data_IF_535015857260
#
_entry.id   IF_535015857260
#
_cell.length_a   1.000
_cell.length_b   1.000
_cell.length_c   1.000
_cell.angle_alpha   90.00
_cell.angle_beta   90.00
_cell.angle_gamma   90.00
#
_symmetry.space_group_name_H-M   'P 1'
#
loop_
_entity.id
_entity.type
_entity.pdbx_description
1 polymer ?
#
# COMPACT_ATOMS: atom_id res chain seq x y z
N UNK A 1 -5.51 25.23 3.95
CA UNK A 1 -5.04 23.81 3.65
C UNK A 1 -6.33 22.48 3.85
N UNK A 2 -6.78 22.29 2.63
CA UNK A 2 -7.67 20.77 3.06
C UNK A 2 -7.16 19.57 3.12
N UNK A 3 -6.62 19.51 4.33
CA UNK A 3 -5.99 18.12 4.77
C UNK A 3 -6.08 16.79 4.07
N UNK A 4 -5.36 16.01 3.46
CA UNK A 4 -5.76 15.68 2.27
C UNK A 4 -6.18 14.18 2.80
N UNK A 5 -6.81 13.32 2.72
CA UNK A 5 -7.95 12.70 3.59
C UNK A 5 -6.67 11.11 3.40
N UNK A 6 -6.17 10.81 4.28
CA UNK A 6 -5.58 9.82 4.09
C UNK A 6 -6.41 8.80 4.27
N UNK A 7 -6.43 7.21 3.34
CA UNK A 7 -7.06 6.01 3.92
C UNK A 7 -7.04 5.36 4.93
N UNK A 8 -5.76 4.95 5.44
CA UNK A 8 -5.04 4.34 6.48
C UNK A 8 -4.55 5.18 7.46
N UNK A 9 -3.97 5.50 8.79
CA UNK A 9 -3.52 6.66 9.76
C UNK A 9 -2.59 5.59 10.64
N UNK A 10 -2.61 6.38 11.34
CA UNK A 10 -1.01 5.49 12.34
C UNK A 10 -2.20 5.09 13.84
N UNK A 11 -3.29 5.85 13.97
CA UNK A 11 -4.11 5.46 14.58
C UNK A 11 -5.15 4.41 14.16
N UNK A 12 -5.17 4.24 13.13
CA UNK A 12 -6.36 2.93 13.22
C UNK A 12 -5.34 1.47 12.82
N UNK A 13 -4.53 1.91 12.32
CA UNK A 13 -2.91 0.95 12.71
C UNK A 13 -3.33 0.29 13.63
N UNK A 14 -2.72 1.22 14.93
CA UNK A 14 -2.23 1.15 16.05
C UNK A 14 -3.43 0.15 16.79
N UNK A 15 -4.46 0.71 16.74
CA UNK A 15 -5.61 -0.05 17.41
C UNK A 15 -6.01 -1.22 17.31
N UNK A 16 -5.84 -1.19 15.86
CA UNK A 16 -6.06 -2.82 14.46
C UNK A 16 -5.41 -3.65 15.19
N UNK A 17 -3.93 -3.12 15.59
CA UNK A 17 -2.56 -4.00 16.23
C UNK A 17 -3.24 -4.56 17.99
N UNK A 18 -3.32 -3.22 18.55
CA UNK A 18 -3.59 -3.84 19.84
C UNK A 18 -4.66 -4.70 20.23
N UNK A 19 -6.11 -4.93 19.32
CA UNK A 19 -7.05 -5.50 19.24
C UNK A 19 -6.86 -6.88 19.03
N UNK A 20 -5.76 -6.92 17.89
CA UNK A 20 -5.08 -8.40 17.26
C UNK A 20 -4.04 -9.09 18.41
N UNK A 21 -3.46 -8.00 19.07
CA UNK A 21 -2.39 -8.72 20.31
C UNK A 21 -2.58 -8.94 21.86
N UNK A 22 -3.57 -7.43 22.13
CA UNK A 22 -3.99 -8.03 23.12
C UNK A 22 -3.01 -7.32 24.43
N UNK A 23 -3.10 -8.60 25.38
CA UNK A 23 -1.84 -8.59 26.84
C UNK A 23 -0.84 -9.53 26.33
N UNK A 24 -1.08 -10.09 24.75
CA UNK A 24 0.03 -11.25 24.51
C UNK A 24 1.52 -10.81 24.33
N UNK A 25 1.71 -8.76 23.76
CA UNK A 25 2.66 -8.72 23.72
C UNK A 25 2.92 -7.20 24.15
N UNK A 26 4.18 -6.80 24.97
CA UNK A 26 4.83 -6.03 25.33
C UNK A 26 4.04 -4.60 24.06
N UNK A 27 3.66 -3.76 24.96
CA UNK A 27 3.32 -2.43 23.91
C UNK A 27 4.30 -2.13 23.00
N UNK A 28 5.56 -1.45 22.99
CA UNK A 28 6.26 -0.83 22.26
C UNK A 28 6.64 -2.12 21.08
N UNK A 29 6.41 -3.43 21.24
CA UNK A 29 6.64 -4.28 20.49
C UNK A 29 5.34 -3.83 19.03
N UNK A 30 3.95 -3.59 19.89
CA UNK A 30 2.77 -3.94 18.83
C UNK A 30 3.15 -2.27 18.03
N UNK A 31 3.57 -1.33 18.55
CA UNK A 31 3.58 0.10 18.36
C UNK A 31 4.84 0.04 17.13
N UNK A 32 5.93 -1.08 17.38
CA UNK A 32 6.77 -1.19 16.38
C UNK A 32 6.05 -1.53 15.10
N UNK A 33 5.58 -2.57 15.54
CA UNK A 33 4.48 -3.51 14.10
C UNK A 33 3.81 -2.73 13.47
N UNK A 34 2.90 -1.81 14.32
CA UNK A 34 2.11 -0.69 13.72
C UNK A 34 2.71 0.54 13.15
N UNK A 35 4.11 0.80 12.98
CA UNK A 35 4.41 1.22 12.05
C UNK A 35 4.94 0.80 11.14
N UNK A 36 5.69 -0.20 11.37
CA UNK A 36 5.99 -1.08 10.00
C UNK A 36 4.91 -1.40 9.00
N UNK A 37 3.77 -1.39 10.10
CA UNK A 37 2.19 -2.35 9.11
C UNK A 37 1.96 -0.55 8.40
N UNK A 38 1.87 0.42 8.74
CA UNK A 38 1.72 1.76 8.29
C UNK A 38 2.78 2.19 7.27
N UNK A 39 3.97 1.82 7.74
CA UNK A 39 5.02 2.12 6.45
C UNK A 39 4.82 0.92 5.40
N UNK A 40 4.25 0.09 5.49
CA UNK A 40 4.64 -0.92 4.72
C UNK A 40 3.01 -0.94 3.62
N UNK A 41 2.20 -0.27 3.89
CA UNK A 41 0.57 0.22 3.86
C UNK A 41 0.99 1.21 2.39
N UNK A 42 1.31 2.03 3.00
CA UNK A 42 1.34 3.62 2.44
C UNK A 42 3.07 3.22 1.31
N UNK A 43 3.88 2.50 1.49
CA UNK A 43 5.25 1.83 0.68
C UNK A 43 4.74 1.08 -0.70
N UNK A 44 3.54 0.51 -0.49
CA UNK A 44 2.89 -0.68 -1.27
C UNK A 44 2.25 0.82 -2.50
N UNK A 45 1.47 1.20 -1.75
CA UNK A 45 0.68 2.35 -2.42
C UNK A 45 1.43 3.36 -3.34
N UNK A 46 2.60 4.06 -2.29
CA UNK A 46 3.25 5.06 -3.65
C UNK A 46 4.00 4.40 -4.72
N UNK A 47 4.33 3.16 -4.45
CA UNK A 47 5.00 2.20 -5.75
C UNK A 47 4.91 2.06 -6.93
N UNK A 48 3.43 1.54 -6.58
CA UNK A 48 2.17 1.87 -7.70
C UNK A 48 1.70 2.91 -8.49
N UNK A 49 2.14 4.20 -7.51
CA UNK A 49 1.76 5.91 -8.02
C UNK A 49 2.92 5.83 -8.91
N UNK A 50 4.40 5.28 -8.55
CA UNK A 50 5.78 5.91 -9.24
C UNK A 50 6.05 4.99 -10.23
N UNK A 51 5.59 3.70 -10.13
CA UNK A 51 4.96 2.53 -12.01
C UNK A 51 4.10 3.52 -12.83
N UNK A 52 3.33 3.54 -12.50
CA UNK A 52 2.10 4.36 -12.80
C UNK A 52 2.52 5.60 -13.70
N UNK A 53 2.97 6.07 -13.09
CA UNK A 53 3.61 7.53 -13.18
C UNK A 53 4.87 7.79 -14.18
N UNK A 54 5.91 6.07 -14.04
CA UNK A 54 7.17 6.59 -15.13
C UNK A 54 6.56 5.95 -16.57
N UNK A 55 5.39 4.85 -16.19
CA UNK A 55 4.78 4.16 -17.43
C UNK A 55 4.15 4.93 -18.22
N UNK A 56 3.75 6.06 -17.80
CA UNK A 56 2.81 7.22 -18.37
C UNK A 56 4.00 8.18 -19.03
N UNK A 57 4.85 8.48 -18.40
CA UNK A 57 6.12 9.27 -19.11
C UNK A 57 7.01 8.08 -20.13
N UNK A 58 7.37 7.17 -20.29
CA UNK A 58 7.62 6.44 -20.70
C UNK A 58 6.80 6.41 -22.38
N UNK A 59 5.83 6.04 -22.22
CA UNK A 59 4.62 5.76 -23.32
C UNK A 59 4.40 7.72 -23.84
N UNK A 60 4.87 8.39 -23.18
CA UNK A 60 3.96 9.68 -23.73
C UNK A 60 2.18 9.63 -23.45
N UNK A 61 2.20 9.12 -22.40
CA UNK A 61 0.70 9.09 -21.80
C UNK A 61 0.48 9.96 -20.48
N UNK A 62 -1.20 9.87 -20.34
CA UNK A 62 -1.77 10.47 -19.03
C UNK A 62 -1.13 9.86 -17.60
N UNK A 63 -0.47 10.18 -16.66
CA UNK A 63 -0.40 9.88 -15.37
C UNK A 63 -1.06 9.32 -14.99
N UNK A 64 -2.11 9.52 -14.76
CA UNK A 64 -3.94 9.51 -14.29
C UNK A 64 -3.92 8.12 -15.23
N UNK A 65 -3.71 7.80 -16.63
CA UNK A 65 -4.02 6.38 -17.31
C UNK A 65 -2.83 4.95 -16.76
N UNK A 66 -1.69 6.03 -16.71
CA UNK A 66 -0.55 4.68 -16.44
C UNK A 66 -0.86 3.95 -14.80
N UNK A 67 -1.27 5.25 -13.89
CA UNK A 67 -1.86 4.65 -12.44
C UNK A 67 -2.37 3.24 -12.87
N UNK A 68 -4.03 3.78 -13.00
CA UNK A 68 -5.10 3.07 -13.34
C UNK A 68 -4.61 1.70 -13.89
N UNK A 69 -3.52 1.75 -14.80
CA UNK A 69 -3.32 0.75 -16.24
C UNK A 69 -2.95 -0.44 -14.85
N UNK A 70 -1.36 0.20 -13.66
CA UNK A 70 -0.83 -0.59 -12.85
C UNK A 70 -1.65 -1.04 -12.15
N UNK A 71 -2.84 -0.18 -11.20
CA UNK A 71 -3.36 -0.77 -10.38
C UNK A 71 -4.25 -1.91 -10.59
N UNK A 72 -4.85 -1.66 -12.23
CA UNK A 72 -5.70 -2.77 -12.07
C UNK A 72 -5.05 -3.94 -12.85
N UNK A 73 -3.46 -3.97 -12.84
CA UNK A 73 -2.45 -4.98 -12.86
C UNK A 73 -2.51 -6.28 -11.75
N UNK A 74 -2.61 -5.17 -11.01
CA UNK A 74 -2.47 -5.65 -9.32
C UNK A 74 -3.51 -6.21 -8.75
N UNK A 75 -4.88 -5.72 -9.43
CA UNK A 75 -6.27 -6.30 -8.53
C UNK A 75 -7.06 -6.88 -9.92
N UNK A 76 -6.59 -7.29 -10.76
CA UNK A 76 -6.71 -8.81 -11.90
C UNK A 76 -7.11 -9.67 -11.35
N UNK A 77 -8.34 -10.78 -10.77
CA UNK A 77 -8.00 -11.94 -10.49
C UNK A 77 -7.74 -12.87 -11.40
N UNK A 78 -7.80 -12.99 -12.64
CA UNK A 78 -7.33 -13.32 -13.80
C UNK A 78 -5.72 -13.32 -14.09
N UNK A 79 -5.14 -12.91 -13.96
CA UNK A 79 -3.95 -12.50 -13.79
C UNK A 79 -3.01 -12.89 -12.10
N UNK A 80 -2.72 -14.16 -12.11
CA UNK A 80 -1.31 -14.08 -11.02
C UNK A 80 -0.62 -13.98 -10.64
N UNK A 81 0.40 -12.94 -10.35
CA UNK A 81 0.92 -12.27 -10.63
C UNK A 81 2.43 -13.01 -10.10
N UNK A 82 2.11 -13.29 -8.92
CA UNK A 82 3.04 -14.64 -7.69
C UNK A 82 3.40 -15.52 -8.74
N UNK A 83 2.31 -16.66 -9.24
CA UNK A 83 2.59 -17.24 -10.15
C UNK A 83 3.54 -16.94 -11.33
N UNK A 84 3.00 -15.93 -11.88
CA UNK A 84 3.70 -15.44 -13.08
C UNK A 84 5.44 -15.40 -12.91
N UNK A 85 5.57 -14.67 -11.14
CA UNK A 85 6.90 -14.31 -11.50
C UNK A 85 8.01 -15.69 -10.68
N UNK A 86 7.05 -16.65 -9.94
CA UNK A 86 7.29 -17.59 -10.07
C UNK A 86 8.12 -18.94 -11.28
N UNK A 87 7.46 -18.30 -12.17
CA UNK A 87 7.96 -19.21 -13.25
C UNK A 87 8.89 -18.98 -14.06
#
# INVERSE_FOLDING_TARGET
>A
MLGRKVAINEEQVLRFLESLFEEDLHAKRVLSLAHATLGGVHAASLSVHAIGQALAWARGGVQKHGIKQVDRLLSNEAVDVWKLAAS
#
